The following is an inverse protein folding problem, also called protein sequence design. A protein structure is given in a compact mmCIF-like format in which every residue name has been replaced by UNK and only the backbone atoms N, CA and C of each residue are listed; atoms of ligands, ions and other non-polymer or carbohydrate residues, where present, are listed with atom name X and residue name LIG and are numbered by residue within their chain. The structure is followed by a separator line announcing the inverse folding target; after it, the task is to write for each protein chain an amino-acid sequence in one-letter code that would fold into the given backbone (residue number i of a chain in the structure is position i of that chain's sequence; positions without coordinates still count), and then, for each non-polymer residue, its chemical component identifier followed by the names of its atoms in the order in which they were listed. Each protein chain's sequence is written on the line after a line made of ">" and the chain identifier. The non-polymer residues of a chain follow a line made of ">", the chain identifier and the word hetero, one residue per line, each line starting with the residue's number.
data_IF_440557469478
#
_entry.id   IF_440557469478
#
_cell.length_a   1.000
_cell.length_b   1.000
_cell.length_c   1.000
_cell.angle_alpha   90.00
_cell.angle_beta   90.00
_cell.angle_gamma   90.00
#
_symmetry.space_group_name_H-M   'P 1'
#
loop_
_entity.id
_entity.type
_entity.pdbx_description
1 polymer ?
#
# COMPACT_ATOMS: atom_id res chain seq x y z
N UNK A 1 -50.17 -12.53 25.21
CA UNK A 1 -49.37 -14.21 25.04
C UNK A 1 -47.86 -13.17 24.99
N UNK A 2 -47.27 -12.89 26.49
CA UNK A 2 -46.16 -12.96 26.21
C UNK A 2 -45.41 -13.51 25.15
N UNK A 3 -44.56 -12.60 24.29
CA UNK A 3 -43.41 -13.13 23.45
C UNK A 3 -42.08 -13.80 23.84
N UNK A 4 -41.72 -14.60 23.33
CA UNK A 4 -40.63 -15.38 23.29
C UNK A 4 -39.23 -14.16 24.05
N UNK A 5 -38.33 -14.37 24.85
CA UNK A 5 -38.05 -13.72 25.39
C UNK A 5 -36.89 -13.33 23.96
N UNK A 6 -36.59 -12.08 23.44
CA UNK A 6 -35.93 -11.67 22.36
C UNK A 6 -34.43 -12.01 22.72
N UNK A 7 -33.75 -12.99 22.40
CA UNK A 7 -32.44 -13.65 22.17
C UNK A 7 -31.47 -12.77 21.75
N UNK A 8 -30.32 -12.39 22.53
CA UNK A 8 -29.17 -11.86 22.09
C UNK A 8 -28.19 -12.28 20.59
N UNK A 9 -28.40 -13.83 20.60
CA UNK A 9 -28.15 -14.24 19.41
C UNK A 9 -28.68 -14.20 17.99
N UNK A 10 -30.17 -13.76 18.31
CA UNK A 10 -31.08 -13.29 17.12
C UNK A 10 -30.52 -12.11 17.06
N UNK A 11 -30.29 -10.84 17.77
CA UNK A 11 -29.98 -9.59 17.94
C UNK A 11 -28.43 -9.49 16.62
N UNK A 12 -27.33 -10.81 17.65
CA UNK A 12 -25.89 -10.33 17.11
C UNK A 12 -26.13 -10.76 15.17
N UNK A 13 -27.41 -11.61 14.90
CA UNK A 13 -27.55 -12.52 13.27
C UNK A 13 -27.82 -11.23 12.51
N UNK A 14 -28.67 -10.68 12.79
CA UNK A 14 -29.41 -9.26 12.45
C UNK A 14 -28.56 -8.10 11.74
N UNK A 15 -27.13 -7.99 12.96
CA UNK A 15 -26.31 -7.17 12.77
C UNK A 15 -24.99 -7.51 12.08
N UNK A 16 -25.11 -8.88 11.35
CA UNK A 16 -23.97 -9.47 10.15
C UNK A 16 -24.58 -8.56 9.07
N UNK A 17 -25.74 -8.54 8.62
CA UNK A 17 -26.29 -7.36 7.84
C UNK A 17 -25.94 -5.97 7.90
N UNK A 18 -25.24 -5.25 9.00
CA UNK A 18 -24.84 -4.00 8.62
C UNK A 18 -23.51 -3.81 8.58
N UNK A 19 -23.43 -3.58 7.28
CA UNK A 19 -22.04 -3.12 6.37
C UNK A 19 -21.17 -1.82 6.58
N UNK A 20 -20.41 -1.66 7.51
CA UNK A 20 -19.16 -1.08 7.34
C UNK A 20 -18.73 -0.22 6.07
N UNK A 21 -19.66 0.38 5.26
CA UNK A 21 -18.92 0.62 4.01
C UNK A 21 -17.53 1.20 3.74
N UNK A 22 -16.70 1.49 4.57
CA UNK A 22 -15.27 2.06 4.61
C UNK A 22 -14.93 1.00 4.35
N UNK A 23 -14.54 -0.16 5.98
CA UNK A 23 -14.47 -1.06 5.93
C UNK A 23 -14.76 -2.58 4.78
N UNK A 24 -15.94 -2.20 4.53
CA UNK A 24 -16.13 -3.41 3.22
C UNK A 24 -16.70 -4.78 3.70
N UNK A 25 -16.87 -4.63 5.11
CA UNK A 25 -17.18 -5.99 6.04
C UNK A 25 -18.44 -5.51 7.22
N UNK A 26 -19.07 -6.64 7.73
CA UNK A 26 -20.23 -6.50 8.78
C UNK A 26 -19.58 -5.62 10.42
N UNK A 27 -20.09 -5.08 11.14
CA UNK A 27 -20.13 -4.51 12.08
C UNK A 27 -19.66 -5.67 12.97
N UNK A 28 -19.78 -6.91 12.96
CA UNK A 28 -19.58 -7.78 13.97
C UNK A 28 -18.74 -8.36 13.97
N UNK A 29 -18.21 -9.09 12.43
CA UNK A 29 -17.19 -9.83 12.22
C UNK A 29 -15.63 -8.52 12.28
N UNK A 30 -15.99 -7.35 11.69
CA UNK A 30 -15.15 -6.16 12.20
C UNK A 30 -14.81 -6.22 13.73
N UNK A 31 -15.41 -6.72 14.61
CA UNK A 31 -15.32 -6.47 15.78
C UNK A 31 -15.63 -4.97 16.36
N UNK A 32 -16.65 -4.13 15.88
CA UNK A 32 -16.87 -3.39 16.21
C UNK A 32 -18.12 -2.93 17.69
N UNK A 33 -19.10 -4.63 17.04
CA UNK A 33 -19.87 -4.54 18.35
C UNK A 33 -19.22 -5.13 19.21
N UNK A 34 -19.67 -4.14 20.43
CA UNK A 34 -19.16 -4.22 21.59
C UNK A 34 -20.02 -5.06 23.03
N UNK A 35 -21.21 -4.55 22.49
CA UNK A 35 -22.19 -5.10 23.65
C UNK A 35 -24.12 -4.97 23.21
N UNK A 36 -24.49 -5.96 23.22
CA UNK A 36 -26.16 -5.83 23.57
C UNK A 36 -26.80 -6.00 24.74
N UNK A 37 -27.12 -4.78 24.76
CA UNK A 37 -28.36 -5.57 26.25
C UNK A 37 -29.40 -5.28 25.96
N UNK A 38 -30.59 -6.06 26.25
CA UNK A 38 -31.99 -6.47 26.32
C UNK A 38 -32.53 -6.25 27.55
N UNK A 39 -33.48 -5.05 27.61
CA UNK A 39 -34.22 -4.81 29.02
C UNK A 39 -35.76 -6.05 29.06
N UNK A 40 -35.75 -7.15 29.26
CA UNK A 40 -36.95 -8.00 29.24
C UNK A 40 -38.10 -7.69 29.93
N UNK A 41 -38.60 -6.50 30.78
CA UNK A 41 -39.46 -5.68 30.67
C UNK A 41 -40.32 -4.79 29.94
N UNK A 42 -39.26 -3.70 29.09
CA UNK A 42 -39.67 -2.69 28.42
C UNK A 42 -39.41 -3.08 26.61
N UNK A 43 -38.62 -4.31 26.34
CA UNK A 43 -38.17 -4.86 25.44
C UNK A 43 -37.57 -4.33 24.68
N UNK A 44 -36.57 -3.21 25.32
CA UNK A 44 -35.84 -1.65 24.67
C UNK A 44 -34.29 -3.32 24.42
N UNK A 45 -33.65 -2.76 22.91
CA UNK A 45 -32.83 -3.54 23.08
C UNK A 45 -31.40 -2.25 22.72
N UNK A 46 -30.50 -2.19 23.88
CA UNK A 46 -29.14 -1.59 23.75
C UNK A 46 -28.29 -2.10 22.80
N UNK A 47 -27.93 -1.29 21.74
CA UNK A 47 -26.49 -2.15 20.88
C UNK A 47 -25.12 -0.55 21.04
N UNK A 48 -24.55 -1.31 21.33
CA UNK A 48 -23.15 -0.40 21.95
C UNK A 48 -21.98 -0.96 20.49
N UNK A 49 -21.76 0.26 19.78
CA UNK A 49 -21.13 -0.01 18.54
C UNK A 49 -18.91 1.02 18.71
N UNK A 50 -18.11 0.69 19.00
CA UNK A 50 -17.34 1.48 18.83
C UNK A 50 -16.79 1.47 17.35
N UNK A 51 -16.25 2.78 17.10
CA UNK A 51 -16.20 2.90 15.94
C UNK A 51 -14.41 3.26 15.59
N UNK A 52 -13.92 3.54 14.22
CA UNK A 52 -12.44 3.84 14.26
C UNK A 52 -12.13 5.00 14.81
N UNK A 53 -12.96 6.14 14.60
CA UNK A 53 -12.59 7.37 14.69
C UNK A 53 -14.29 7.63 15.65
N UNK A 54 -13.95 9.14 16.47
CA UNK A 54 -15.01 9.78 17.17
C UNK A 54 -16.01 10.27 16.02
N UNK A 55 -15.24 10.75 14.91
CA UNK A 55 -15.59 12.00 14.09
C UNK A 55 -16.00 10.99 12.43
N UNK A 56 -16.47 9.49 12.86
CA UNK A 56 -16.76 8.80 11.39
C UNK A 56 -18.04 9.20 10.90
N UNK A 57 -17.95 9.71 9.28
CA UNK A 57 -18.82 10.74 8.32
C UNK A 57 -19.95 9.07 8.62
N UNK A 58 -20.00 8.20 8.53
CA UNK A 58 -20.94 7.20 8.34
C UNK A 58 -21.78 6.54 9.54
N UNK A 59 -21.55 6.97 10.64
CA UNK A 59 -22.12 7.07 12.05
C UNK A 59 -23.81 7.13 11.75
N UNK A 60 -24.40 8.14 11.27
CA UNK A 60 -25.70 8.23 10.85
C UNK A 60 -25.94 6.63 9.82
N UNK A 61 -25.44 6.65 9.18
CA UNK A 61 -25.65 5.73 7.88
C UNK A 61 -25.71 4.25 9.21
N UNK A 62 -24.79 4.03 9.83
CA UNK A 62 -24.86 2.51 10.65
C UNK A 62 -25.30 2.86 11.42
N UNK A 63 -25.95 3.80 12.29
CA UNK A 63 -27.14 3.44 13.45
C UNK A 63 -28.55 3.67 12.52
N UNK A 64 -28.70 4.21 11.49
CA UNK A 64 -30.23 4.02 10.68
C UNK A 64 -30.02 2.42 10.41
N UNK A 65 -28.64 1.95 9.90
CA UNK A 65 -29.02 0.30 9.25
C UNK A 65 -29.54 -0.56 11.15
N UNK A 66 -28.79 -0.62 11.77
CA UNK A 66 -28.89 -1.15 12.66
C UNK A 66 -30.26 -1.03 13.44
N UNK A 67 -30.48 0.33 13.65
CA UNK A 67 -32.33 0.34 14.01
C UNK A 67 -33.12 -0.39 12.99
N UNK A 68 -33.23 -0.04 11.81
CA UNK A 68 -33.96 -0.91 10.65
C UNK A 68 -33.70 -2.31 11.18
N UNK A 69 -33.20 -2.68 11.40
CA UNK A 69 -32.93 -4.84 11.62
C UNK A 69 -32.88 -4.81 12.54
N UNK A 70 -32.63 -4.38 13.72
CA UNK A 70 -33.17 -4.64 15.00
C UNK A 70 -34.42 -4.74 15.70
N UNK A 71 -34.95 -3.02 15.05
CA UNK A 71 -36.43 -3.35 15.22
C UNK A 71 -37.25 -4.74 14.55
N UNK A 72 -36.84 -4.70 13.14
CA UNK A 72 -37.24 -5.31 12.65
C UNK A 72 -37.47 -6.93 13.14
N UNK A 73 -37.23 -7.54 14.57
CA UNK A 73 -37.28 -8.48 15.20
C UNK A 73 -38.67 -8.36 15.98
N UNK A 74 -39.22 -9.74 16.01
CA UNK A 74 -40.78 -9.36 16.65
C UNK A 74 -39.71 -9.48 18.21
N UNK A 75 -41.18 -8.54 18.97
CA UNK A 75 -40.73 -8.83 20.48
C UNK A 75 -40.29 -7.39 20.17
N UNK A 76 -39.16 -6.59 19.62
CA UNK A 76 -38.42 -5.71 19.84
C UNK A 76 -39.42 -4.03 19.96
N UNK A 77 -39.34 -3.51 21.07
CA UNK A 77 -40.39 -1.83 21.16
C UNK A 77 -39.58 -0.91 21.18
N UNK A 78 -38.40 -0.79 21.20
CA UNK A 78 -37.08 0.34 20.78
C UNK A 78 -35.89 -0.10 21.08
N UNK A 79 -35.23 0.13 19.59
CA UNK A 79 -33.63 0.11 19.68
C UNK A 79 -32.96 1.62 20.20
N UNK A 80 -31.58 1.87 20.91
CA UNK A 80 -30.86 2.30 21.39
C UNK A 80 -29.65 2.02 20.93
N UNK A 81 -28.99 2.96 20.31
CA UNK A 81 -27.36 2.55 19.55
C UNK A 81 -26.27 3.66 20.36
N UNK A 82 -25.69 3.39 20.80
CA UNK A 82 -24.16 4.11 21.61
C UNK A 82 -22.83 3.87 20.49
N UNK A 83 -22.39 5.08 20.61
CA UNK A 83 -20.95 4.70 19.89
C UNK A 83 -19.99 5.70 20.83
N UNK A 84 -18.91 4.42 20.95
CA UNK A 84 -17.86 4.33 21.81
C UNK A 84 -16.66 4.40 20.21
N UNK A 85 -15.46 4.80 21.00
CA UNK A 85 -14.53 4.66 20.30
C UNK A 85 -13.44 3.63 20.61
N UNK A 86 -12.73 3.20 19.56
CA UNK A 86 -12.19 1.61 19.96
C UNK A 86 -10.83 2.10 20.46
N UNK A 87 -10.15 1.33 21.29
CA UNK A 87 -8.95 1.54 21.76
C UNK A 87 -7.96 1.34 20.63
N UNK A 88 -6.92 1.71 20.92
CA UNK A 88 -5.68 1.71 19.70
C UNK A 88 -5.10 -0.33 19.25
N UNK A 89 -5.44 -1.08 20.18
CA UNK A 89 -5.55 -2.56 20.04
C UNK A 89 -6.58 -2.55 18.87
N UNK A 90 -7.70 -2.61 19.36
CA UNK A 90 -9.16 -2.59 19.08
C UNK A 90 -8.93 -2.37 16.98
N UNK A 91 -8.43 -1.08 17.15
CA UNK A 91 -8.19 -0.82 15.78
C UNK A 91 -7.01 -1.39 14.97
N UNK A 92 -6.36 -2.00 15.72
CA UNK A 92 -5.16 -2.43 14.99
C UNK A 92 -5.58 -4.10 14.67
N UNK A 93 -6.62 -4.65 15.47
CA UNK A 93 -7.00 -5.44 14.59
C UNK A 93 -8.30 -5.78 14.07
N UNK A 94 -8.91 -5.04 14.04
CA UNK A 94 -10.14 -4.40 13.04
C UNK A 94 -9.58 -4.16 11.75
N UNK A 95 -8.21 -3.50 11.61
CA UNK A 95 -7.51 -3.37 10.68
C UNK A 95 -6.94 -4.73 9.81
N UNK A 96 -6.60 -5.02 10.85
CA UNK A 96 -6.00 -6.58 10.75
C UNK A 96 -6.34 -7.67 9.88
N UNK A 97 -7.93 -7.45 10.26
CA UNK A 97 -8.89 -8.33 9.48
C UNK A 97 -9.36 -7.57 8.63
N UNK A 98 -9.57 -6.39 8.05
CA UNK A 98 -10.16 -5.77 7.12
C UNK A 98 -8.98 -6.30 5.56
N UNK A 99 -7.79 -5.94 6.19
CA UNK A 99 -6.67 -6.53 5.39
C UNK A 99 -6.61 -8.02 4.84
N UNK A 100 -7.54 -9.16 5.87
CA UNK A 100 -7.26 -10.14 5.09
C UNK A 100 -8.44 -10.76 4.79
N UNK A 101 -9.17 -9.90 4.74
CA UNK A 101 -10.17 -10.37 3.63
C UNK A 101 -10.31 -9.56 2.39
N UNK A 102 -9.94 -8.15 2.00
CA UNK A 102 -8.78 -7.74 1.24
C UNK A 102 -8.41 -8.42 0.34
N UNK A 103 -7.44 -9.39 1.48
CA UNK A 103 -6.63 -10.30 0.28
C UNK A 103 -7.23 -11.31 -0.17
N UNK A 104 -8.12 -11.75 0.34
CA UNK A 104 -9.33 -12.89 0.11
C UNK A 104 -9.94 -12.57 -1.35
N UNK A 105 -10.28 -11.01 -1.48
CA UNK A 105 -11.17 -10.76 -2.02
C UNK A 105 -10.43 -9.69 -3.43
N UNK A 106 -8.64 -10.11 -3.43
CA UNK A 106 -8.16 -9.53 -4.11
C UNK A 106 -8.15 -10.01 -5.55
N UNK A 107 -7.94 -8.86 -6.55
CA UNK A 107 -8.73 -9.37 -7.70
C UNK A 107 -7.04 -10.36 -8.57
N UNK A 108 -7.21 -11.16 -9.40
CA UNK A 108 -6.12 -12.25 -9.69
C UNK A 108 -5.20 -11.48 -10.55
N UNK A 109 -3.87 -11.34 -10.51
CA UNK A 109 -2.88 -10.70 -10.96
C UNK A 109 -1.54 -11.76 -11.07
N UNK A 110 -1.00 -11.28 -12.12
CA UNK A 110 -0.17 -11.87 -13.00
C UNK A 110 1.09 -12.11 -12.03
N UNK A 111 1.25 -11.39 -10.94
CA UNK A 111 2.07 -10.90 -9.85
C UNK A 111 2.21 -12.49 -8.83
N UNK A 112 3.49 -12.72 -8.74
CA UNK A 112 3.92 -13.95 -8.05
C UNK A 112 3.52 -13.98 -6.43
N UNK A 113 2.92 -14.59 -5.94
CA UNK A 113 2.79 -14.14 -4.61
C UNK A 113 3.54 -14.27 -3.46
N UNK A 114 4.49 -14.87 -4.27
CA UNK A 114 6.31 -14.85 -2.97
C UNK A 114 6.65 -13.42 -3.35
N UNK A 115 6.59 -12.41 -4.25
CA UNK A 115 6.73 -11.54 -4.12
C UNK A 115 6.48 -10.11 -3.50
N UNK A 116 7.51 -9.70 -3.15
CA UNK A 116 6.75 -8.74 -2.23
C UNK A 116 6.71 -6.91 -2.79
N UNK A 117 5.27 -6.22 -2.65
CA UNK A 117 4.76 -5.19 -3.32
C UNK A 117 5.15 -4.02 -2.44
N UNK A 118 5.91 -2.87 -2.97
CA UNK A 118 6.36 -1.91 -2.32
C UNK A 118 5.96 -1.05 -3.27
N UNK A 119 4.93 0.06 -2.61
CA UNK A 119 4.37 1.59 -3.28
C UNK A 119 5.22 2.53 -2.88
N UNK A 120 6.04 3.29 -3.66
CA UNK A 120 6.65 4.41 -3.19
C UNK A 120 5.52 5.17 -3.46
N UNK A 121 5.46 5.96 -2.35
CA UNK A 121 4.20 7.45 -1.98
C UNK A 121 5.00 8.64 -1.58
N UNK A 122 4.54 9.75 -2.05
CA UNK A 122 4.79 10.85 -1.86
C UNK A 122 3.48 12.04 -1.49
N UNK A 123 2.98 12.74 -0.76
CA UNK A 123 2.20 13.91 -0.96
C UNK A 123 2.11 14.66 -1.93
N UNK A 124 3.74 14.78 -2.43
CA UNK A 124 3.45 16.22 -3.48
C UNK A 124 4.73 15.99 -4.72
N UNK A 125 4.61 16.43 -5.56
CA UNK A 125 5.92 16.22 -6.55
C UNK A 125 6.91 16.99 -6.11
N UNK A 126 8.46 16.63 -7.10
CA UNK A 126 9.53 17.25 -6.76
C UNK A 126 9.93 17.04 -5.27
N UNK A 127 9.59 16.11 -4.65
CA UNK A 127 10.29 15.50 -3.77
C UNK A 127 11.18 13.79 -3.62
N UNK A 128 11.88 13.66 -5.51
CA UNK A 128 11.98 12.66 -6.01
C UNK A 128 12.18 11.16 -5.63
N UNK A 129 10.81 11.30 -5.44
CA UNK A 129 10.08 9.92 -5.20
C UNK A 129 10.57 8.82 -6.37
N UNK A 130 10.40 9.52 -7.55
CA UNK A 130 11.23 8.50 -8.77
C UNK A 130 12.91 7.88 -9.19
N UNK A 131 13.64 8.89 -8.15
CA UNK A 131 14.88 8.97 -8.23
C UNK A 131 15.13 7.77 -6.91
N UNK A 132 14.24 7.89 -6.04
CA UNK A 132 14.29 6.99 -4.90
C UNK A 132 13.79 5.56 -5.28
N UNK A 133 12.84 4.93 -5.90
CA UNK A 133 12.55 4.03 -7.04
C UNK A 133 13.39 3.61 -7.70
N UNK A 134 13.89 4.20 -8.24
CA UNK A 134 15.63 3.73 -9.99
C UNK A 134 16.04 3.44 -8.73
N UNK A 135 16.92 4.66 -7.73
CA UNK A 135 18.06 3.68 -7.20
C UNK A 135 18.35 2.57 -6.30
N UNK A 136 16.54 2.59 -5.60
CA UNK A 136 16.71 1.43 -4.63
C UNK A 136 16.16 0.34 -5.66
N UNK A 137 15.66 -0.09 -6.71
CA UNK A 137 15.55 -0.68 -7.58
C UNK A 137 17.06 -1.42 -8.07
N UNK A 138 17.74 -0.36 -8.47
CA UNK A 138 19.24 -0.47 -9.03
C UNK A 138 19.77 -1.36 -7.47
N UNK A 139 19.61 -0.65 -6.62
CA UNK A 139 20.47 -1.34 -5.50
C UNK A 139 20.17 -2.88 -4.81
N UNK A 140 18.85 -3.24 -4.88
CA UNK A 140 18.52 -4.72 -4.96
C UNK A 140 18.49 -5.71 -5.93
N UNK A 141 18.65 -5.03 -7.49
CA UNK A 141 19.24 -5.67 -8.72
C UNK A 141 20.77 -6.38 -8.35
N UNK A 142 21.64 -4.98 -7.64
CA UNK A 142 22.63 -5.75 -7.54
C UNK A 142 22.95 -6.46 -6.92
N UNK A 143 22.53 -6.43 -5.57
CA UNK A 143 22.70 -7.65 -4.68
C UNK A 143 21.67 -9.21 -5.40
N UNK A 144 21.84 -9.41 -6.70
CA UNK A 144 20.98 -10.57 -7.20
C UNK A 144 19.57 -10.69 -7.35
N UNK A 145 18.94 -9.71 -7.12
CA UNK A 145 17.50 -10.02 -6.69
C UNK A 145 16.79 -9.46 -7.96
N UNK A 146 15.72 -9.92 -8.50
CA UNK A 146 14.62 -9.86 -9.60
C UNK A 146 13.72 -8.96 -9.02
N UNK A 147 13.86 -7.51 -9.59
CA UNK A 147 12.85 -6.65 -9.53
C UNK A 147 11.83 -6.16 -10.18
N UNK A 148 11.18 -5.95 -10.11
CA UNK A 148 9.62 -5.18 -11.15
C UNK A 148 9.85 -3.89 -10.85
N UNK A 149 9.69 -3.11 -11.76
CA UNK A 149 9.55 -2.00 -11.72
C UNK A 149 8.24 -1.40 -12.17
N UNK A 150 7.15 -0.91 -11.45
CA UNK A 150 5.90 -0.21 -12.30
C UNK A 150 6.32 1.10 -12.25
N UNK A 151 5.98 1.91 -13.26
CA UNK A 151 5.75 3.29 -13.27
C UNK A 151 4.07 3.67 -12.97
N UNK A 152 3.33 3.92 -12.25
CA UNK A 152 2.22 4.45 -12.20
C UNK A 152 1.90 6.06 -12.24
N UNK A 153 2.91 6.44 -12.50
CA UNK A 153 3.37 8.03 -12.26
C UNK A 153 2.82 8.19 -14.21
N UNK A 154 1.72 7.96 -14.34
CA UNK A 154 1.48 8.05 -15.99
C UNK A 154 1.44 9.29 -16.50
N UNK A 155 1.28 10.44 -15.94
CA UNK A 155 0.95 11.78 -16.08
C UNK A 155 2.82 12.27 -16.05
N UNK A 156 3.42 11.89 -15.77
CA UNK A 156 4.88 12.11 -15.81
C UNK A 156 6.29 10.96 -15.35
N UNK A 157 5.78 9.89 -16.18
CA UNK A 157 6.61 9.12 -16.00
C UNK A 157 8.25 9.29 -16.37
N UNK A 158 8.92 8.37 -15.65
CA UNK A 158 10.69 9.10 -15.86
C UNK A 158 11.02 7.62 -15.34
N UNK A 159 10.43 6.60 -15.17
CA UNK A 159 11.52 5.81 -14.03
C UNK A 159 12.35 4.77 -15.53
N UNK A 160 11.76 4.31 -16.98
CA UNK A 160 12.54 4.14 -18.19
C UNK A 160 13.82 5.13 -18.44
N UNK A 161 13.95 6.28 -18.37
CA UNK A 161 14.88 6.96 -18.86
C UNK A 161 15.73 6.91 -17.47
N UNK A 162 15.21 6.99 -16.50
CA UNK A 162 16.28 7.48 -15.34
C UNK A 162 16.96 5.75 -14.72
N UNK A 163 16.32 4.53 -15.23
CA UNK A 163 16.99 3.21 -15.19
C UNK A 163 17.78 2.82 -16.42
N UNK A 164 17.85 3.61 -17.61
CA UNK A 164 18.25 3.72 -18.87
C UNK A 164 17.56 2.43 -19.79
N UNK A 165 16.63 1.67 -19.49
CA UNK A 165 15.76 0.75 -20.04
C UNK A 165 15.14 1.75 -21.23
N UNK A 166 15.41 1.07 -22.39
CA UNK A 166 14.66 1.55 -23.66
C UNK A 166 14.37 0.71 -24.28
N UNK A 167 13.06 0.66 -25.28
CA UNK A 167 12.31 0.14 -26.06
C UNK A 167 10.61 0.39 -25.70
N UNK A 168 10.10 -0.57 -26.71
CA UNK A 168 8.71 -0.78 -26.46
C UNK A 168 8.07 -2.45 -25.60
N UNK A 169 7.21 -2.13 -25.05
CA UNK A 169 6.67 -3.57 -24.41
C UNK A 169 6.05 -4.48 -25.60
N UNK A 170 6.59 -5.64 -25.70
CA UNK A 170 6.19 -6.08 -26.43
C UNK A 170 4.89 -7.21 -26.55
N UNK A 171 3.70 -6.95 -27.34
CA UNK A 171 2.85 -7.61 -27.20
C UNK A 171 3.32 -9.16 -27.38
N UNK A 172 2.78 -10.02 -26.43
CA UNK A 172 2.78 -11.36 -26.51
C UNK A 172 1.35 -12.42 -26.48
N UNK A 173 1.71 -13.39 -26.84
CA UNK A 173 0.23 -14.46 -26.28
C UNK A 173 0.51 -15.21 -25.54
N UNK A 174 0.45 -15.74 -24.56
CA UNK A 174 0.16 -16.71 -23.11
C UNK A 174 -0.16 -17.98 -23.89
N UNK A 175 0.26 -19.35 -23.52
CA UNK A 175 0.18 -20.61 -23.57
C UNK A 175 -2.00 -20.78 -24.09
N UNK A 176 -2.55 -20.06 -23.19
CA UNK A 176 -3.90 -19.79 -23.34
C UNK A 176 -4.54 -18.81 -24.10
N UNK A 177 -3.57 -18.52 -25.46
CA UNK A 177 -3.57 -17.74 -26.72
C UNK A 177 -3.95 -16.16 -25.85
N UNK A 178 -4.07 -16.00 -24.78
CA UNK A 178 -4.69 -14.54 -24.03
C UNK A 178 -3.44 -13.47 -24.55
N UNK A 179 -3.84 -12.15 -24.83
CA UNK A 179 -2.82 -11.23 -24.97
C UNK A 179 -2.11 -10.72 -23.86
N UNK A 180 -0.92 -10.83 -23.80
CA UNK A 180 0.16 -10.58 -22.48
C UNK A 180 1.43 -9.21 -23.04
N UNK A 181 2.20 -9.03 -22.27
CA UNK A 181 2.83 -7.40 -22.41
C UNK A 181 4.15 -8.26 -21.24
N UNK A 182 5.32 -8.62 -22.11
CA UNK A 182 6.34 -8.78 -21.48
C UNK A 182 7.25 -7.52 -21.07
N UNK A 183 8.11 -7.23 -19.96
CA UNK A 183 8.41 -6.20 -19.30
C UNK A 183 9.31 -5.93 -19.95
N UNK A 184 10.09 -4.62 -20.05
CA UNK A 184 11.46 -4.30 -20.55
C UNK A 184 12.72 -4.98 -19.63
N UNK A 185 13.45 -5.53 -20.15
CA UNK A 185 14.75 -6.47 -19.25
C UNK A 185 15.91 -5.56 -19.18
N UNK A 186 16.20 -5.10 -17.61
CA UNK A 186 17.89 -4.53 -18.14
C UNK A 186 18.72 -5.42 -16.86
N UNK A 187 19.71 -6.53 -16.82
CA UNK A 187 20.60 -6.94 -16.22
C UNK A 187 21.26 -6.11 -15.49
N UNK A 188 21.67 -5.74 -13.91
CA UNK A 188 22.01 -5.06 -13.14
C UNK A 188 23.11 -5.57 -12.00
N UNK A 189 24.35 -6.50 -12.35
CA UNK A 189 25.34 -6.63 -11.48
C UNK A 189 24.93 -7.96 -11.24
N UNK A 190 24.37 -8.97 -10.85
CA UNK A 190 24.11 -10.15 -10.90
C UNK A 190 22.41 -10.17 -10.65
N UNK A 191 21.32 -9.70 -10.57
CA UNK A 191 20.04 -9.42 -10.40
C UNK A 191 19.89 -8.94 -11.78
N UNK A 192 18.59 -8.54 -11.90
CA UNK A 192 17.77 -8.27 -13.26
C UNK A 192 16.44 -7.04 -12.44
N UNK A 193 16.34 -5.56 -13.67
CA UNK A 193 15.38 -5.32 -13.43
C UNK A 193 14.35 -5.54 -14.26
N UNK A 194 13.07 -5.65 -14.23
CA UNK A 194 11.76 -6.18 -14.97
C UNK A 194 11.06 -4.45 -15.39
N UNK A 195 10.71 -3.70 -16.49
CA UNK A 195 10.37 -2.10 -16.00
C UNK A 195 9.01 -2.28 -16.95
N UNK A 196 8.25 -2.06 -16.61
CA UNK A 196 6.50 -1.16 -17.34
C UNK A 196 6.44 0.13 -16.57
N UNK A 197 6.24 0.79 -17.95
CA UNK A 197 5.48 2.35 -17.63
C UNK A 197 4.53 2.59 -18.88
N UNK A 198 4.13 3.59 -19.11
CA UNK A 198 3.49 4.45 -20.19
C UNK A 198 4.29 4.43 -20.91
N UNK A 199 4.83 5.28 -20.83
CA UNK A 199 6.08 5.65 -21.71
C UNK A 199 6.69 4.41 -22.44
N UNK A 200 6.89 2.99 -22.24
CA UNK A 200 6.93 2.26 -22.81
C UNK A 200 5.85 1.66 -23.87
N UNK A 201 4.91 1.92 -23.99
CA UNK A 201 3.33 1.86 -24.50
C UNK A 201 3.98 2.11 -25.89
N UNK A 202 3.58 1.77 -27.35
CA UNK A 202 3.04 1.65 -28.08
C UNK A 202 2.64 3.38 -28.64
N UNK A 203 3.14 4.33 -29.30
CA UNK A 203 2.42 5.52 -29.59
C UNK A 203 2.31 6.36 -28.42
N UNK A 204 3.11 6.22 -27.31
CA UNK A 204 3.21 7.26 -26.46
C UNK A 204 4.55 8.16 -27.15
N UNK A 205 4.32 9.59 -27.17
CA UNK A 205 5.43 10.06 -27.13
C UNK A 205 6.23 10.61 -25.85
N UNK A 206 7.56 10.84 -25.31
CA UNK A 206 7.77 11.09 -24.44
C UNK A 206 7.50 12.64 -23.95
N UNK A 207 7.33 13.47 -25.40
CA UNK A 207 6.81 15.00 -25.07
C UNK A 207 5.71 15.47 -24.90
N UNK A 208 4.93 14.11 -24.89
CA UNK A 208 3.04 13.80 -25.48
C UNK A 208 2.35 13.98 -23.90
N UNK A 209 1.86 15.05 -23.98
CA UNK A 209 0.65 14.98 -22.94
C UNK A 209 -0.36 14.14 -22.81
N UNK A 210 -0.52 13.28 -22.17
CA UNK A 210 -1.34 12.28 -21.88
C UNK A 210 -2.69 12.55 -20.97
N UNK A 211 -3.57 12.96 -21.71
CA UNK A 211 -4.87 13.78 -21.07
C UNK A 211 -5.69 12.41 -20.43
N UNK A 212 -5.50 11.46 -19.52
CA UNK A 212 -6.49 10.47 -18.87
C UNK A 212 -6.91 11.22 -17.58
N UNK A 213 -8.07 10.57 -17.18
CA UNK A 213 -8.70 11.12 -16.44
C UNK A 213 -8.57 9.48 -14.96
N UNK A 214 -8.82 10.20 -14.17
CA UNK A 214 -8.69 9.00 -13.11
C UNK A 214 -9.01 7.52 -12.85
N UNK A 215 -10.07 7.59 -13.63
CA UNK A 215 -10.83 5.85 -14.23
C UNK A 215 -9.94 5.31 -15.03
N UNK A 216 -9.56 6.09 -16.41
CA UNK A 216 -8.26 5.48 -17.09
C UNK A 216 -7.38 5.27 -16.60
N UNK A 217 -6.53 5.89 -15.61
CA UNK A 217 -5.07 5.57 -14.63
C UNK A 217 -5.60 4.25 -13.87
N UNK A 218 -6.64 4.27 -13.05
CA UNK A 218 -6.74 2.76 -12.67
C UNK A 218 -6.84 1.96 -13.51
N UNK A 219 -7.42 1.84 -14.71
CA UNK A 219 -7.71 0.75 -15.93
C UNK A 219 -6.34 0.58 -16.55
N UNK A 220 -5.64 1.75 -16.63
CA UNK A 220 -3.88 1.10 -17.09
C UNK A 220 -3.06 0.30 -16.23
N UNK A 221 -3.77 0.65 -15.05
CA UNK A 221 -2.38 0.07 -13.89
C UNK A 221 -3.14 -1.38 -13.04
N UNK A 222 -4.47 -1.65 -13.52
CA UNK A 222 -4.86 -2.70 -13.81
C UNK A 222 -4.25 -3.58 -14.10
N UNK A 223 -4.25 -3.42 -16.18
CA UNK A 223 -3.97 -3.85 -16.90
C UNK A 223 -2.51 -4.40 -16.99
N UNK A 224 -1.36 -3.35 -16.26
CA UNK A 224 -0.57 -4.05 -15.95
C UNK A 224 0.36 -4.50 -14.64
N UNK A 225 -0.93 -5.17 -14.27
CA UNK A 225 -0.82 -5.95 -12.91
C UNK A 225 -1.17 -7.21 -13.41
N UNK A 226 -2.77 -7.12 -14.44
CA UNK A 226 -3.00 -8.36 -14.87
C UNK A 226 -1.97 -9.24 -15.93
N UNK A 227 -1.71 -8.15 -17.10
CA UNK A 227 -1.78 -8.34 -18.49
C UNK A 227 0.08 -8.38 -18.73
N UNK A 228 0.73 -8.11 -17.92
CA UNK A 228 2.04 -8.12 -17.51
C UNK A 228 2.71 -9.64 -17.50
N UNK A 229 3.43 -10.33 -18.33
CA UNK A 229 4.03 -11.52 -18.01
C UNK A 229 5.57 -11.32 -17.16
N UNK A 230 5.16 -10.84 -15.28
CA UNK A 230 5.98 -10.32 -14.87
C UNK A 230 6.82 -11.66 -14.06
N UNK A 231 6.60 -12.81 -14.44
CA UNK A 231 7.38 -13.97 -14.03
C UNK A 231 7.93 -13.78 -12.58
N UNK A 232 9.16 -14.68 -12.39
CA UNK A 232 9.83 -14.59 -11.10
C UNK A 232 9.90 -13.11 -10.97
N UNK A 233 9.57 -12.66 -9.61
CA UNK A 233 9.72 -11.67 -8.97
C UNK A 233 10.49 -11.65 -7.67
N UNK A 234 11.60 -11.27 -7.09
CA UNK A 234 11.69 -11.13 -5.51
C UNK A 234 10.81 -9.94 -4.87
N UNK A 235 10.91 -8.57 -5.49
CA UNK A 235 10.18 -7.31 -5.30
C UNK A 235 9.50 -6.52 -6.60
N UNK A 236 8.56 -6.33 -6.17
CA UNK A 236 7.96 -5.30 -7.23
C UNK A 236 7.79 -3.69 -6.55
N UNK A 237 8.23 -3.23 -6.69
CA UNK A 237 8.22 -1.42 -6.75
C UNK A 237 7.75 -0.75 -7.81
N UNK A 238 6.75 -0.03 -6.93
CA UNK A 238 5.13 0.61 -7.77
C UNK A 238 5.56 2.13 -7.50
N UNK A 239 5.89 3.17 -8.46
CA UNK A 239 6.28 3.99 -8.55
C UNK A 239 4.68 5.02 -8.59
N UNK A 240 4.64 5.43 -7.63
CA UNK A 240 3.54 6.18 -7.00
C UNK A 240 2.96 7.33 -7.92
N UNK A 241 2.01 7.86 -8.28
CA UNK A 241 1.97 9.29 -8.50
C UNK A 241 1.73 10.32 -7.67
N UNK A 242 2.24 11.48 -7.37
CA UNK A 242 2.11 12.50 -6.60
C UNK A 242 0.63 12.84 -5.61
N UNK A 243 0.28 13.03 -4.70
CA UNK A 243 -0.45 13.34 -3.87
C UNK A 243 -1.32 12.48 -3.38
N UNK A 244 -2.71 12.23 -3.27
CA UNK A 244 -3.91 11.71 -2.80
C UNK A 244 -4.73 10.54 -3.46
N UNK A 245 -3.91 10.83 -4.69
CA UNK A 245 -5.60 10.49 -6.15
C UNK A 245 -5.75 9.11 -5.89
N UNK A 246 -6.67 9.24 -6.78
CA UNK A 246 -7.56 7.89 -7.21
C UNK A 246 -6.94 6.34 -7.32
N UNK A 247 -5.73 6.97 -7.77
CA UNK A 247 -4.32 5.74 -8.19
C UNK A 247 -4.23 4.80 -6.89
N UNK A 248 -4.10 5.52 -5.58
CA UNK A 248 -3.58 5.09 -4.61
C UNK A 248 -4.49 4.01 -3.86
N UNK A 249 -6.01 4.58 -4.21
CA UNK A 249 -6.82 3.87 -3.76
C UNK A 249 -7.34 2.40 -4.46
N UNK A 250 -7.23 2.76 -5.33
CA UNK A 250 -7.32 1.94 -6.59
C UNK A 250 -6.37 0.62 -6.57
N UNK A 251 -5.30 1.19 -6.36
CA UNK A 251 -3.80 0.25 -6.04
C UNK A 251 -4.38 -0.68 -4.57
N UNK A 252 -4.83 -0.51 -3.78
CA UNK A 252 -5.03 -1.03 -2.42
C UNK A 252 -6.01 -2.05 -2.57
N UNK A 253 -7.10 -1.68 -3.35
CA UNK A 253 -8.48 -2.67 -3.53
C UNK A 253 -7.47 -3.81 -4.83
N UNK A 254 -6.73 -3.13 -5.33
CA UNK A 254 -5.91 -4.57 -6.24
C UNK A 254 -5.12 -5.13 -5.81
N UNK A 255 -4.41 -4.55 -4.96
CA UNK A 255 -3.04 -4.97 -3.99
C UNK A 255 -2.94 -4.80 -2.69
N UNK A 256 -4.29 -5.58 -2.03
CA UNK A 256 -4.31 -5.37 -0.81
C UNK A 256 -3.01 -5.85 -0.37
N UNK A 257 -1.85 -6.44 -0.50
CA UNK A 257 -1.08 -7.12 0.03
C UNK A 257 0.46 -5.84 -0.21
N UNK A 258 0.34 -4.46 -0.40
CA UNK A 258 1.65 -4.18 -0.64
C UNK A 258 1.32 -3.03 0.63
N UNK A 259 3.48 -2.99 0.53
CA UNK A 259 3.54 -2.14 1.71
C UNK A 259 3.90 -0.41 1.19
N UNK A 260 4.18 0.51 2.18
CA UNK A 260 4.11 1.81 1.49
C UNK A 260 4.98 2.22 2.15
N UNK A 261 6.08 2.83 1.12
CA UNK A 261 7.55 3.79 1.66
C UNK A 261 6.57 5.04 1.67
N UNK A 262 7.05 5.97 2.50
CA UNK A 262 6.39 7.79 2.36
C UNK A 262 8.18 8.43 1.93
N UNK A 263 8.02 8.70 0.98
CA UNK A 263 9.13 9.54 0.36
C UNK A 263 8.90 11.51 1.01
N UNK A 264 9.58 11.69 1.56
CA UNK A 264 9.71 13.42 1.97
C UNK A 264 10.81 14.33 1.76
N UNK A 265 10.78 15.29 2.26
CA UNK A 265 12.15 16.03 2.39
C UNK A 265 12.50 16.96 3.97
N UNK A 266 13.30 17.23 3.98
CA UNK A 266 13.22 18.04 5.68
C UNK A 266 12.31 19.05 5.46
N UNK A 267 11.55 19.79 4.67
CA UNK A 267 10.69 20.87 4.93
C UNK A 267 9.58 20.58 5.62
N UNK A 268 8.54 21.34 5.99
CA UNK A 268 7.92 21.24 6.97
C UNK A 268 6.18 21.07 5.94
N UNK A 269 6.31 21.98 4.80
CA UNK A 269 5.62 21.54 3.89
C UNK A 269 5.37 20.42 2.99
N UNK A 270 6.53 19.74 3.10
CA UNK A 270 6.42 18.23 2.66
C UNK A 270 6.12 17.62 3.66
N UNK A 271 6.27 17.18 4.50
CA UNK A 271 5.92 16.45 6.34
C UNK A 271 4.14 16.83 6.14
N UNK A 272 3.70 17.67 6.19
CA UNK A 272 1.97 18.14 6.01
C UNK A 272 1.08 17.24 4.72
N UNK A 273 1.87 17.11 3.94
CA UNK A 273 1.31 16.53 2.63
C UNK A 273 1.61 15.09 2.45
N UNK A 274 2.99 14.69 3.32
CA UNK A 274 3.38 13.22 2.96
C UNK A 274 3.10 12.51 4.82
N UNK A 275 2.35 13.23 5.46
CA UNK A 275 0.94 12.65 6.38
C UNK A 275 -0.27 12.43 6.09
N UNK A 276 -0.57 12.91 4.85
CA UNK A 276 -1.73 12.72 4.41
C UNK A 276 -1.67 11.71 3.82
N UNK A 277 -0.66 11.22 2.63
CA UNK A 277 -0.45 10.29 1.95
C UNK A 277 -0.27 9.12 2.24
N UNK A 278 0.06 8.80 3.68
CA UNK A 278 0.23 8.00 5.03
C UNK A 278 -1.54 7.45 5.54
N UNK A 279 -1.51 8.55 5.31
CA UNK A 279 -3.76 8.22 6.18
C UNK A 279 -3.98 7.98 4.69
N UNK A 280 -4.23 8.43 4.01
CA UNK A 280 -4.99 7.71 2.32
C UNK A 280 -4.38 6.24 2.43
N UNK A 281 -3.19 5.67 2.09
CA UNK A 281 -2.74 4.67 3.04
C UNK A 281 -3.33 3.25 3.58
N UNK A 282 -3.52 4.35 4.96
CA UNK A 282 -3.96 3.42 6.03
C UNK A 282 -5.57 3.07 5.87
N UNK A 283 -5.88 4.46 5.54
CA UNK A 283 -7.57 3.91 4.93
C UNK A 283 -7.89 3.12 3.63
N UNK A 284 -7.04 2.76 3.13
CA UNK A 284 -6.84 1.60 2.19
C UNK A 284 -6.46 0.43 2.56
N UNK A 285 -6.39 0.59 3.96
CA UNK A 285 -5.51 -0.80 4.49
C UNK A 285 -4.35 -1.46 4.36
N UNK A 286 -3.51 -0.40 3.78
CA UNK A 286 -2.18 -0.21 3.03
C UNK A 286 -1.17 -0.57 4.72
N UNK A 287 -0.14 -1.65 4.83
CA UNK A 287 0.69 -0.75 5.66
C UNK A 287 1.76 -0.21 5.28
N UNK A 288 1.70 0.78 6.07
CA UNK A 288 3.28 1.89 5.92
C UNK A 288 4.15 1.42 6.73
N UNK A 289 5.25 0.92 5.68
CA UNK A 289 6.55 0.19 6.72
C UNK A 289 7.27 1.46 6.57
N UNK A 290 7.84 2.85 6.54
CA UNK A 290 8.42 3.31 7.24
C UNK A 290 8.27 4.55 5.97
N UNK A 291 9.61 5.58 6.46
CA UNK A 291 9.50 6.96 5.58
C UNK A 291 11.00 6.92 5.36
N UNK A 292 10.93 7.78 4.66
CA UNK A 292 12.41 8.16 3.29
C UNK A 292 12.58 9.45 3.26
N UNK A 293 13.57 9.98 3.62
CA UNK A 293 13.79 11.27 4.04
C UNK A 293 14.73 11.68 2.70
N UNK A 294 14.59 11.82 1.87
CA UNK A 294 15.18 12.60 0.39
C UNK A 294 15.20 14.26 0.46
N UNK A 295 16.44 14.50 0.01
CA UNK A 295 17.07 15.64 -0.41
C UNK A 295 17.82 16.16 1.34
N UNK A 296 18.28 15.14 1.85
CA UNK A 296 19.04 15.34 3.37
C UNK A 296 19.87 16.59 3.24
N UNK A 297 20.87 16.79 4.03
CA UNK A 297 21.74 17.70 3.86
C UNK A 297 22.78 17.02 3.44
N UNK A 298 23.19 17.33 2.47
CA UNK A 298 24.54 17.65 1.58
C UNK A 298 26.00 17.33 2.36
N UNK A 299 26.66 16.42 1.62
CA UNK A 299 28.04 16.65 2.10
C UNK A 299 29.03 16.99 1.20
N UNK A 300 29.95 18.24 1.37
CA UNK A 300 30.75 18.58 0.62
C UNK A 300 32.05 18.02 0.73
N UNK A 301 32.81 17.80 0.03
CA UNK A 301 34.33 16.99 -0.16
C UNK A 301 35.13 17.29 1.32
N UNK A 302 35.39 18.40 2.13
CA UNK A 302 36.02 18.52 2.74
C UNK A 302 35.12 18.03 4.11
N UNK A 303 33.89 17.61 3.92
CA UNK A 303 33.26 16.88 5.22
C UNK A 303 32.26 17.87 5.58
N UNK A 304 31.94 19.32 5.03
CA UNK A 304 31.10 20.44 5.62
C UNK A 304 29.92 20.13 5.03
N UNK A 305 28.50 19.79 6.20
CA UNK A 305 27.29 19.68 6.10
C UNK A 305 26.44 20.93 5.68
N UNK A 306 25.84 20.85 4.27
CA UNK A 306 24.74 21.88 3.92
C UNK A 306 23.50 21.19 4.02
N UNK A 307 22.29 21.72 5.00
CA UNK A 307 21.01 21.14 4.67
C UNK A 307 20.08 22.55 4.33
N UNK A 308 20.50 22.37 2.90
CA UNK A 308 19.74 23.37 1.94
C UNK A 308 18.06 23.04 2.30
N UNK A 309 17.60 22.31 2.38
CA UNK A 309 16.13 22.22 2.61
C UNK A 309 15.45 21.82 4.07
N UNK A 310 16.63 22.12 5.35
CA UNK A 310 16.42 21.86 6.44
C UNK A 310 16.95 20.62 7.02
N UNK A 311 16.57 19.93 8.26
CA UNK A 311 17.24 18.52 8.86
C UNK A 311 15.90 18.33 9.74
N UNK A 312 15.85 16.73 10.06
CA UNK A 312 15.25 16.12 10.75
C UNK A 312 14.13 15.96 10.61
N UNK A 313 13.17 16.06 9.07
CA UNK A 313 12.21 16.34 8.75
C UNK A 313 11.22 14.84 8.45
N UNK A 314 12.09 14.00 7.91
CA UNK A 314 11.85 12.42 7.91
C UNK A 314 11.16 12.20 9.22
N UNK A 315 12.62 11.97 10.47
CA UNK A 315 12.32 11.81 11.62
C UNK A 315 11.65 11.80 12.58
N UNK A 316 11.06 13.51 12.63
CA UNK A 316 9.24 13.63 12.91
C UNK A 316 8.28 13.68 12.08
N UNK A 317 8.21 13.19 10.87
CA UNK A 317 7.02 12.37 10.42
C UNK A 317 7.32 10.79 10.52
N UNK A 318 8.17 10.46 10.68
CA UNK A 318 8.21 8.97 11.31
C UNK A 318 7.38 8.53 12.57
N UNK A 319 8.06 9.97 13.69
CA UNK A 319 7.48 9.42 14.38
C UNK A 319 5.82 10.17 14.82
N UNK A 320 5.71 10.80 14.48
CA UNK A 320 4.29 11.57 14.33
C UNK A 320 3.45 10.41 13.39
N UNK A 321 3.80 9.95 12.55
CA UNK A 321 2.88 8.11 11.74
C UNK A 321 3.38 6.94 12.99
N UNK A 322 4.60 6.86 14.00
CA UNK A 322 4.59 5.71 14.46
C UNK A 322 4.98 4.87 13.45
N UNK A 323 6.05 5.15 12.71
CA UNK A 323 6.93 3.89 11.84
C UNK A 323 8.14 4.42 11.97
N UNK A 324 9.05 3.84 10.96
CA UNK A 324 10.69 3.62 11.58
C UNK A 324 10.80 4.80 10.56
N UNK A 325 12.09 5.85 10.58
CA UNK A 325 12.46 6.57 9.70
C UNK A 325 14.04 5.26 9.04
N UNK A 326 13.52 4.89 7.59
CA UNK A 326 14.41 3.82 7.10
C UNK A 326 15.58 4.81 6.47
N UNK A 327 15.74 5.92 6.33
CA UNK A 327 16.86 6.33 5.80
C UNK A 327 16.62 7.42 5.82
N UNK A 328 17.86 8.36 5.22
CA UNK A 328 17.98 9.81 4.64
C UNK A 328 19.02 9.60 4.44
N UNK A 329 18.50 10.26 2.87
CA UNK A 329 19.15 10.36 1.36
C UNK A 329 19.63 11.95 1.44
N UNK A 330 21.14 11.81 1.57
CA UNK A 330 21.63 13.37 1.15
C UNK A 330 21.32 13.62 -0.65
N UNK A 331 21.11 15.36 -0.04
CA UNK A 331 21.34 15.78 -1.48
C UNK A 331 21.95 15.55 -2.11
N UNK A 332 22.69 15.33 -3.32
CA UNK A 332 23.67 14.93 -4.09
C UNK A 332 23.33 15.03 -5.41
N UNK A 333 24.44 15.64 -6.29
CA UNK A 333 24.05 15.70 -7.89
C UNK A 333 24.56 14.31 -8.65
N UNK A 334 25.31 13.50 -7.92
CA UNK A 334 25.13 12.48 -8.44
C UNK A 334 23.83 10.98 -8.72
N UNK A 335 22.53 11.73 -8.31
CA UNK A 335 21.55 11.27 -7.93
C UNK A 335 21.10 12.04 -9.60
N UNK A 336 21.17 13.44 -9.81
CA UNK A 336 20.10 13.53 -10.88
C UNK A 336 21.24 13.26 -12.28
N UNK A 337 22.22 13.15 -11.97
CA UNK A 337 23.68 13.30 -13.40
C UNK A 337 23.14 11.67 -13.34
N UNK A 338 22.77 10.77 -12.76
CA UNK A 338 22.99 9.37 -12.94
C UNK A 338 21.01 9.15 -13.49
N UNK A 339 20.36 9.90 -13.16
CA UNK A 339 19.32 9.82 -13.69
C UNK A 339 19.01 10.14 -15.27
N UNK A 340 19.42 11.29 -15.48
CA UNK A 340 19.39 12.18 -16.68
C UNK A 340 20.50 10.97 -17.87
N UNK A 341 21.06 10.27 -17.50
CA UNK A 341 22.25 9.32 -17.93
C UNK A 341 21.82 8.20 -18.26
N UNK A 342 20.57 7.84 -17.70
CA UNK A 342 19.78 6.33 -17.50
C UNK A 342 20.76 5.28 -16.26
N UNK A 343 21.52 5.57 -15.34
CA UNK A 343 22.25 5.20 -14.79
C UNK A 343 22.05 5.25 -13.59
N UNK A 344 21.12 5.42 -12.75
CA UNK A 344 20.85 5.48 -11.53
C UNK A 344 22.60 5.53 -10.40
N UNK A 345 22.45 6.70 -10.03
CA UNK A 345 23.81 7.48 -9.10
C UNK A 345 23.95 5.61 -7.98
N UNK A 346 23.49 4.50 -7.54
CA UNK A 346 23.71 3.62 -7.06
C UNK A 346 24.65 2.88 -7.93
N UNK A 347 24.76 2.78 -9.22
CA UNK A 347 25.60 2.53 -9.81
C UNK A 347 26.88 2.86 -10.55
N UNK A 348 26.78 4.53 -11.34
CA UNK A 348 27.35 5.04 -12.04
C UNK A 348 28.73 5.72 -10.70
N UNK A 349 27.72 5.71 -9.30
CA UNK A 349 28.87 6.71 -8.90
C UNK A 349 28.93 5.92 -6.95
N UNK A 350 29.08 4.80 -6.96
CA UNK A 350 28.62 3.81 -5.67
C UNK A 350 29.58 4.85 -4.43
N UNK A 351 30.34 5.30 -4.75
CA UNK A 351 30.85 6.01 -3.58
C UNK A 351 30.49 7.30 -3.23
N UNK A 352 29.64 7.65 -3.65
CA UNK A 352 28.67 8.91 -3.94
C UNK A 352 28.59 8.52 -2.12
N UNK A 353 27.88 9.96 -1.41
CA UNK A 353 26.94 9.88 -0.62
C UNK A 353 25.63 9.30 -0.28
N UNK A 354 24.50 9.75 -1.20
CA UNK A 354 23.56 9.13 -1.67
C UNK A 354 23.44 7.69 -1.81
N UNK A 355 24.83 6.83 -2.87
CA UNK A 355 24.41 5.78 -3.29
C UNK A 355 24.73 4.83 -2.31
N UNK A 356 25.81 5.19 -1.46
CA UNK A 356 25.68 4.80 0.04
C UNK A 356 24.96 4.60 1.17
N UNK A 357 24.07 5.78 1.09
CA UNK A 357 22.77 5.88 1.66
C UNK A 357 21.63 4.89 0.76
N UNK A 358 21.77 4.86 0.22
CA UNK A 358 20.73 4.07 -0.88
C UNK A 358 20.86 2.64 -1.24
N UNK A 359 22.40 1.89 -0.71
CA UNK A 359 22.45 0.70 -0.48
C UNK A 359 22.45 0.33 0.83
N UNK A 360 22.07 1.05 1.99
CA UNK A 360 21.99 0.99 3.65
C UNK A 360 20.39 0.70 3.29
N UNK A 361 19.50 1.51 2.92
CA UNK A 361 18.43 1.54 2.72
C UNK A 361 18.02 0.49 2.21
N UNK A 362 18.59 -0.32 1.05
CA UNK A 362 18.55 -1.13 0.00
C UNK A 362 18.20 -2.59 1.56
N UNK A 363 19.67 -2.61 2.46
CA UNK A 363 19.75 -4.01 3.29
C UNK A 363 18.81 -3.81 4.32
N UNK A 364 18.65 -2.44 4.89
CA UNK A 364 17.18 -2.46 5.66
C UNK A 364 15.72 -3.14 5.17
N UNK A 365 16.13 -2.67 4.16
CA UNK A 365 14.54 -3.44 3.83
C UNK A 365 14.51 -4.52 3.68
N UNK A 366 15.59 -5.42 3.01
CA UNK A 366 15.68 -6.67 2.79
C UNK A 366 15.48 -7.35 4.02
N UNK A 367 16.57 -6.98 5.07
CA UNK A 367 16.44 -7.16 6.64
C UNK A 367 15.15 -7.31 7.04
N UNK A 368 14.92 -6.00 7.72
CA UNK A 368 14.34 -5.58 8.53
C UNK A 368 12.67 -5.21 8.10
N UNK A 369 12.44 -4.23 7.53
CA UNK A 369 11.40 -3.35 7.17
C UNK A 369 10.70 -4.67 5.86
N UNK A 370 10.82 -4.84 4.65
CA UNK A 370 10.11 -5.57 4.28
C UNK A 370 10.72 -6.91 3.88
N UNK A 371 11.45 -8.44 4.81
CA UNK A 371 12.24 -8.95 4.07
C UNK A 371 11.17 -9.84 3.52
N UNK A 372 12.11 -10.54 2.57
CA UNK A 372 11.82 -11.43 1.12
C UNK A 372 10.76 -12.60 2.06
N UNK A 373 9.68 -13.39 1.62
CA UNK A 373 9.06 -13.85 1.94
C UNK A 373 10.24 -15.74 1.66
N UNK A 374 10.09 -16.00 2.89
CA UNK A 374 10.59 -17.08 3.23
C UNK A 374 9.65 -18.43 2.77
N UNK A 375 10.23 -19.10 1.74
CA UNK A 375 9.10 -20.21 1.60
C UNK A 375 9.08 -21.23 2.58
N UNK A 376 8.87 -21.01 4.03
CA UNK A 376 8.89 -22.10 5.06
C UNK A 376 8.24 -23.06 4.75
N UNK A 377 8.98 -24.35 3.73
CA UNK A 377 8.55 -25.38 3.32
C UNK A 377 7.28 -25.72 4.07
N UNK A 378 6.30 -26.57 3.38
CA UNK A 378 5.00 -27.16 4.15
C UNK A 378 4.51 -27.17 5.30
N UNK A 379 5.59 -26.96 6.43
CA UNK A 379 5.33 -26.95 7.87
C UNK A 379 4.01 -26.17 8.48
N UNK A 380 4.07 -24.72 7.67
CA UNK A 380 2.91 -24.21 8.26
C UNK A 380 1.39 -24.35 8.02
N UNK A 381 1.62 -24.69 6.43
CA UNK A 381 0.27 -25.53 5.54
C UNK A 381 -0.46 -26.97 6.43
N UNK A 382 0.96 -27.62 6.75
CA UNK A 382 0.61 -28.56 7.58
C UNK A 382 -0.43 -28.45 9.49
N UNK A 383 0.50 -27.31 9.88
CA UNK A 383 -0.03 -26.54 11.44
C UNK A 383 -1.26 -25.79 10.70
N UNK A 384 -1.75 -25.43 9.96
CA UNK A 384 -2.77 -24.53 10.02
C UNK A 384 -3.55 -25.70 9.07
N UNK A 385 -3.79 -26.89 8.64
CA UNK A 385 -4.59 -28.07 8.46
C UNK A 385 -4.83 -28.69 9.82
N UNK A 386 -3.74 -29.05 10.80
CA UNK A 386 -3.97 -29.92 11.98
C UNK A 386 -4.45 -29.34 13.22
N UNK A 387 -4.33 -27.26 13.04
CA UNK A 387 -5.39 -26.46 13.68
C UNK A 387 -6.69 -26.19 13.50
N UNK A 388 -7.18 -26.96 12.33
CA UNK A 388 -8.74 -26.80 11.94
C UNK A 388 -8.58 -25.45 10.72
N UNK A 389 -8.02 -24.64 10.89
CA UNK A 389 -8.51 -23.50 10.38
C UNK A 389 -8.01 -23.28 8.75
N UNK A 390 -7.58 -24.25 8.01
CA UNK A 390 -7.89 -24.48 6.46
C UNK A 390 -9.00 -25.59 6.41
N UNK A 391 -10.26 -25.42 5.42
CA UNK A 391 -11.22 -26.33 5.35
C UNK A 391 -10.27 -27.10 3.92
N UNK A 392 -10.35 -28.13 3.62
CA UNK A 392 -10.41 -29.34 2.67
C UNK A 392 -11.22 -28.67 1.52
N UNK A 393 -10.91 -28.18 0.90
CA UNK A 393 -11.73 -28.18 -0.67
C UNK A 393 -11.44 -29.73 -1.31
N UNK A 394 -12.89 -30.59 -1.47
CA UNK A 394 -12.99 -31.31 -2.05
C UNK A 394 -12.38 -31.72 -3.13
#
# INVERSE_FOLDING_TARGET
>A
MPGDPIATEAVRNVLLGVIDPELGDNIVDLGMLQRIEIDPRSSEVDVTIALTTAGCPLRAQIMKDIKVRVAGLPGVAEVRVHFGEMTTEQKKNVMARARFKARDNALDTDIPATARIVAIASGKGGVGKSSVTANLAAQLAQRGLTIGVLDADIGGFSIPRMLGVEGRVQGMKDEAGRARFAPLEKPVGSGLLKVVSMGSIEGTAEDEAIMWRGLMLNRAVQHFLEDVSWGHLDYLLIDMPPGTADVQMGLARMLPRTEVLIVTTPTLAAQHVAARAADMARKGYLRVAGVIENMGASVAPDGTRYAVFGSGGGERLAEQLGVALLGSIPLDPAVAAGGDTGEPASISSPDAPAAKAFAALAELIVTDAIPLVEMVACTARQFFKDAGLLRSTP
#
